data_IF_920685846485
#
_entry.id   IF_920685846485
#
_cell.length_a   1.000
_cell.length_b   1.000
_cell.length_c   1.000
_cell.angle_alpha   90.00
_cell.angle_beta   90.00
_cell.angle_gamma   90.00
#
_symmetry.space_group_name_H-M   'P 1'
#
loop_
_entity.id
_entity.type
_entity.pdbx_description
1 polymer ?
#
# COMPACT_ATOMS: atom_id res chain seq x y z
N UNK A 1 -28.90 -30.31 20.75
CA UNK A 1 -27.66 -30.77 19.77
C UNK A 1 -28.51 -32.07 19.28
N UNK A 2 -27.64 -31.98 17.65
CA UNK A 2 -26.76 -31.01 17.07
C UNK A 2 -27.24 -30.09 16.89
N UNK A 3 -27.16 -28.78 15.77
CA UNK A 3 -25.52 -28.62 15.31
C UNK A 3 -25.41 -27.36 14.73
N UNK A 4 -24.29 -26.94 14.22
CA UNK A 4 -23.40 -26.03 13.63
C UNK A 4 -22.71 -25.96 12.48
N UNK A 5 -23.22 -25.93 11.45
CA UNK A 5 -22.34 -25.81 10.20
C UNK A 5 -21.66 -25.26 9.85
N UNK A 6 -20.32 -24.95 10.40
CA UNK A 6 -19.15 -23.94 9.91
C UNK A 6 -19.23 -23.59 8.12
N UNK A 7 -19.54 -22.24 7.78
CA UNK A 7 -19.13 -22.07 6.34
C UNK A 7 -18.26 -21.08 6.00
N UNK A 8 -17.31 -21.02 5.07
CA UNK A 8 -16.58 -19.70 4.21
C UNK A 8 -15.71 -19.27 4.82
N UNK A 9 -14.50 -19.77 5.12
CA UNK A 9 -13.55 -18.89 5.21
C UNK A 9 -12.69 -17.70 3.91
N UNK A 10 -13.58 -17.32 2.77
CA UNK A 10 -13.56 -16.90 1.47
C UNK A 10 -13.32 -16.08 1.25
N UNK A 11 -14.32 -15.03 1.93
CA UNK A 11 -15.30 -14.11 1.22
C UNK A 11 -14.38 -12.85 1.81
N UNK A 12 -13.42 -12.82 2.51
CA UNK A 12 -12.63 -11.80 3.22
C UNK A 12 -11.78 -10.97 2.45
N UNK A 13 -11.09 -11.97 1.52
CA UNK A 13 -9.89 -11.56 0.49
C UNK A 13 -10.68 -10.38 -0.88
N UNK A 14 -11.49 -11.02 -1.27
CA UNK A 14 -12.94 -10.61 -2.72
C UNK A 14 -13.04 -8.86 -2.28
N UNK A 15 -13.68 -8.52 -1.10
CA UNK A 15 -14.09 -7.28 -0.49
C UNK A 15 -12.94 -6.36 -0.70
N UNK A 16 -11.62 -6.86 -0.06
CA UNK A 16 -10.58 -5.60 0.41
C UNK A 16 -9.52 -5.99 -1.09
N UNK A 17 -9.89 -6.79 -1.78
CA UNK A 17 -9.24 -6.39 -3.07
C UNK A 17 -10.00 -5.42 -4.35
N UNK A 18 -11.14 -5.60 -3.95
CA UNK A 18 -12.37 -4.53 -4.97
C UNK A 18 -11.82 -3.24 -4.09
N UNK A 19 -11.90 -2.94 -2.57
CA UNK A 19 -11.55 -1.49 -2.10
C UNK A 19 -10.04 -1.18 -2.95
N UNK A 20 -9.12 -2.08 -3.19
CA UNK A 20 -7.82 -1.29 -3.69
C UNK A 20 -7.92 -1.06 -5.26
N UNK A 21 -8.54 -1.95 -5.66
CA UNK A 21 -9.34 -1.73 -7.07
C UNK A 21 -9.94 -0.33 -7.38
N UNK A 22 -10.97 -0.17 -6.47
CA UNK A 22 -11.48 1.08 -6.50
C UNK A 22 -10.76 2.64 -6.41
N UNK A 23 -9.56 2.21 -5.68
CA UNK A 23 -8.65 3.47 -5.80
C UNK A 23 -7.37 3.25 -6.91
N UNK A 24 -7.01 2.19 -7.77
CA UNK A 24 -6.24 1.96 -8.76
C UNK A 24 -5.92 3.17 -9.34
N UNK A 25 -5.00 4.38 -9.69
CA UNK A 25 -4.71 5.13 -10.40
C UNK A 25 -6.22 6.75 -10.46
N UNK A 26 -6.58 6.32 -9.09
CA UNK A 26 -7.11 7.86 -8.63
C UNK A 26 -6.28 8.82 -8.03
N UNK A 27 -6.67 10.09 -7.30
CA UNK A 27 -6.02 10.75 -6.67
C UNK A 27 -6.38 10.53 -5.00
N UNK A 28 -7.17 9.50 -4.88
CA UNK A 28 -7.43 8.92 -3.52
C UNK A 28 -6.63 7.60 -3.09
N UNK A 29 -6.18 7.60 -4.29
CA UNK A 29 -4.53 6.44 -4.06
C UNK A 29 -3.71 6.75 -2.83
N UNK A 30 -3.09 5.58 -1.80
CA UNK A 30 -2.11 5.87 -1.12
C UNK A 30 -0.92 5.32 -1.43
N UNK A 31 0.23 6.09 -1.03
CA UNK A 31 1.64 5.86 -1.49
C UNK A 31 2.21 4.92 -0.58
N UNK A 32 2.33 3.51 -0.85
CA UNK A 32 3.09 2.57 -0.58
C UNK A 32 4.37 2.64 -0.65
N UNK A 33 5.44 2.81 0.45
CA UNK A 33 7.39 2.65 0.40
C UNK A 33 7.11 1.04 1.29
N UNK A 34 7.57 0.26 0.08
CA UNK A 34 7.86 -1.39 0.34
C UNK A 34 9.25 -1.35 -0.02
N UNK A 35 10.33 -2.67 0.13
CA UNK A 35 11.50 -2.92 0.37
C UNK A 35 10.55 -3.66 -1.34
N UNK A 36 11.79 -3.68 -2.15
CA UNK A 36 11.97 -4.24 -3.75
C UNK A 36 12.87 -5.33 -3.59
N UNK A 37 12.66 -6.10 -4.30
CA UNK A 37 13.63 -7.50 -4.32
C UNK A 37 14.69 -7.76 -5.17
N UNK A 38 15.12 -6.26 -5.88
CA UNK A 38 16.27 -5.75 -6.42
C UNK A 38 17.04 -5.61 -4.85
N UNK A 39 17.10 -5.19 -4.22
CA UNK A 39 17.79 -4.51 -2.67
C UNK A 39 17.48 -3.76 -2.35
N UNK A 40 16.47 -2.85 -3.19
CA UNK A 40 16.37 -1.48 -3.19
C UNK A 40 14.73 -1.09 -2.31
N UNK A 41 14.30 -0.24 -2.76
CA UNK A 41 12.92 0.16 -1.78
C UNK A 41 12.19 0.93 -3.42
N UNK A 42 10.79 1.00 -3.08
CA UNK A 42 9.74 1.01 -4.28
C UNK A 42 8.65 1.96 -3.67
N UNK A 43 7.92 2.87 -4.11
CA UNK A 43 6.95 3.54 -4.15
C UNK A 43 6.16 3.23 -5.37
N UNK A 44 4.55 2.59 -4.71
CA UNK A 44 3.65 2.15 -5.25
C UNK A 44 2.61 2.52 -5.08
N UNK A 45 1.60 3.36 -6.04
CA UNK A 45 0.41 3.48 -5.81
C UNK A 45 -0.64 2.40 -5.13
N UNK A 46 -1.76 2.65 -3.96
CA UNK A 46 -2.56 1.48 -3.80
C UNK A 46 -3.50 1.31 -4.84
N UNK A 47 -3.45 -0.51 -5.23
CA UNK A 47 -4.10 -0.99 -6.50
C UNK A 47 -2.96 -0.79 -7.25
N UNK A 48 -2.35 -0.67 -7.44
CA UNK A 48 -1.22 -0.90 -8.71
C UNK A 48 -0.19 -1.95 -8.78
N UNK A 49 0.13 -2.21 -9.57
CA UNK A 49 1.30 -3.77 -9.49
C UNK A 49 2.60 -2.98 -9.63
N UNK A 50 2.88 -1.95 -10.89
CA UNK A 50 4.12 -1.28 -10.82
C UNK A 50 4.40 -0.33 -9.63
N UNK A 51 5.62 -0.03 -9.85
CA UNK A 51 6.28 1.52 -8.67
C UNK A 51 6.39 2.52 -9.25
N UNK A 52 5.83 3.22 -8.84
CA UNK A 52 5.88 4.64 -9.67
C UNK A 52 7.21 5.07 -9.62
N UNK A 53 7.99 4.73 -8.73
CA UNK A 53 9.23 5.22 -8.15
C UNK A 53 9.98 4.14 -7.38
N UNK A 54 11.26 4.22 -7.68
CA UNK A 54 12.43 3.10 -7.46
C UNK A 54 13.35 4.06 -6.66
N UNK A 55 14.27 3.47 -5.71
CA UNK A 55 15.58 4.19 -5.09
C UNK A 55 16.29 3.32 -4.44
N UNK A 56 17.44 3.15 -4.33
CA UNK A 56 19.00 2.29 -3.73
C UNK A 56 18.32 2.25 -1.98
N UNK A 57 17.52 3.58 -1.52
CA UNK A 57 17.82 3.89 -0.42
C UNK A 57 16.13 4.47 0.39
N UNK A 58 15.56 3.97 1.47
CA UNK A 58 14.67 4.39 2.09
C UNK A 58 14.04 5.47 2.09
N UNK A 59 15.11 5.59 2.47
CA UNK A 59 15.18 7.49 2.67
C UNK A 59 14.83 8.74 1.70
N UNK A 60 14.72 7.91 0.30
CA UNK A 60 14.62 8.17 -0.99
C UNK A 60 13.30 7.95 -1.24
N UNK A 61 12.62 6.64 -1.37
CA UNK A 61 11.47 6.58 -1.49
C UNK A 61 10.47 6.74 -0.52
N UNK A 62 10.65 7.49 0.91
CA UNK A 62 10.19 8.09 2.03
C UNK A 62 9.73 9.50 1.73
N UNK A 63 10.74 9.95 0.72
CA UNK A 63 10.69 11.29 0.66
C UNK A 63 10.01 11.42 -0.35
N UNK A 64 9.95 10.37 -1.86
CA UNK A 64 8.92 10.91 -2.65
C UNK A 64 6.94 10.67 -2.81
N UNK A 65 7.31 9.86 -1.65
CA UNK A 65 6.05 9.12 -1.91
C UNK A 65 5.36 9.97 -0.52
N UNK A 66 6.34 11.10 0.27
CA UNK A 66 5.62 11.91 1.13
C UNK A 66 5.41 13.04 0.41
N UNK A 67 6.15 13.57 -0.69
CA UNK A 67 5.72 14.58 -2.04
C UNK A 67 4.79 13.95 -2.77
N UNK A 68 3.96 12.87 -3.80
CA UNK A 68 3.46 12.58 -4.11
C UNK A 68 2.27 12.32 -3.38
N UNK A 69 2.10 12.06 -2.34
CA UNK A 69 1.29 11.72 -1.33
C UNK A 69 0.20 13.52 -1.05
N UNK A 70 1.29 14.31 -0.82
CA UNK A 70 0.81 16.05 -0.75
C UNK A 70 0.59 16.30 -1.81
N UNK A 71 0.70 15.85 -2.93
CA UNK A 71 0.25 16.60 -4.17
C UNK A 71 -1.12 16.20 -4.61
N UNK A 72 -1.56 14.40 -4.22
CA UNK A 72 -2.52 14.22 -4.02
C UNK A 72 -3.40 14.23 -3.34
N UNK A 73 -2.79 15.24 -1.99
CA UNK A 73 -3.55 15.47 -0.91
C UNK A 73 -4.00 14.01 -0.38
N UNK A 74 -3.59 12.82 0.07
CA UNK A 74 -3.89 11.59 0.14
C UNK A 74 -2.68 11.41 1.65
N UNK A 75 -2.57 9.52 1.56
CA UNK A 75 -1.57 9.37 2.61
C UNK A 75 -0.20 8.26 2.11
N UNK A 76 0.54 8.42 2.91
CA UNK A 76 2.35 7.51 2.70
C UNK A 76 1.92 6.91 3.76
N UNK A 77 2.76 5.85 3.27
CA UNK A 77 2.35 4.40 3.82
C UNK A 77 3.48 3.77 3.94
N UNK A 78 4.56 3.44 4.89
CA UNK A 78 5.83 3.26 4.83
C UNK A 78 6.41 2.29 5.44
N UNK A 79 6.61 1.06 4.78
CA UNK A 79 7.21 -0.34 5.54
C UNK A 79 8.49 -0.45 5.75
N UNK A 80 8.61 -1.53 6.80
CA UNK A 80 9.84 -2.12 7.61
C UNK A 80 10.69 -3.15 6.49
N UNK A 81 11.66 -3.24 6.26
CA UNK A 81 12.84 -4.22 5.64
C UNK A 81 11.60 -5.58 5.82
N UNK A 82 10.93 -5.98 6.37
CA UNK A 82 10.20 -7.01 7.18
C UNK A 82 8.89 -7.42 6.42
N UNK A 83 8.10 -5.54 5.41
CA UNK A 83 7.17 -5.40 4.57
C UNK A 83 5.98 -4.73 5.75
N UNK A 84 6.42 -5.16 6.99
CA UNK A 84 5.37 -4.67 8.34
C UNK A 84 5.44 -2.79 7.72
N UNK A 85 4.18 -2.77 8.19
CA UNK A 85 3.86 -1.00 8.29
C UNK A 85 4.75 -0.46 9.84
N UNK A 86 5.74 0.15 9.39
CA UNK A 86 6.62 1.46 9.88
C UNK A 86 6.30 2.43 10.41
N UNK A 87 5.37 3.38 9.73
CA UNK A 87 5.20 4.99 9.65
C UNK A 87 3.75 5.18 8.65
N UNK A 88 2.99 6.24 9.06
CA UNK A 88 2.34 6.45 8.07
C UNK A 88 1.90 8.18 8.56
N UNK A 89 1.90 8.52 7.20
CA UNK A 89 1.55 10.39 7.09
C UNK A 89 0.29 10.64 6.32
N UNK A 90 -0.45 11.32 6.96
CA UNK A 90 -1.54 11.52 6.39
C UNK A 90 -1.70 13.37 5.83
N UNK A 91 -2.18 13.83 4.31
CA UNK A 91 -1.76 15.26 4.02
C UNK A 91 -3.25 15.21 3.54
N UNK A 92 -4.39 14.64 3.65
CA UNK A 92 -5.72 14.93 3.73
C UNK A 92 -6.08 16.11 4.19
#
# INVERSE_FOLDING_TARGET
MPQNDNHNSKDINSERNQYFKDRAGTDEARFHVVPDDEGGWAVKAEGQDEPDYTADSKSQAVREAKQMAKEAGTMAIIHDEDGKIEEQHNFQ
#
